data_IF_148827166860
#
_entry.id   IF_148827166860
#
_cell.length_a   1.000
_cell.length_b   1.000
_cell.length_c   1.000
_cell.angle_alpha   90.00
_cell.angle_beta   90.00
_cell.angle_gamma   90.00
#
_symmetry.space_group_name_H-M   'P 1'
#
loop_
_entity.id
_entity.type
_entity.pdbx_description
1 polymer ?
#
# COMPACT_ATOMS: atom_id res chain seq x y z
N UNK A 1 24.49 27.04 -14.09
CA UNK A 1 24.98 25.73 -14.32
C UNK A 1 24.34 25.13 -12.85
N UNK A 2 23.44 24.62 -12.75
CA UNK A 2 22.69 24.17 -11.75
C UNK A 2 23.55 22.80 -11.85
N UNK A 3 23.92 22.63 -10.30
CA UNK A 3 23.90 21.14 -10.44
C UNK A 3 22.75 20.28 -9.91
N UNK A 4 22.19 19.55 -10.76
CA UNK A 4 21.08 19.06 -10.13
C UNK A 4 21.83 17.47 -9.19
N UNK A 5 21.66 17.82 -7.85
CA UNK A 5 21.75 17.13 -6.97
C UNK A 5 20.71 15.77 -7.21
N UNK A 6 21.50 14.60 -8.10
CA UNK A 6 20.98 13.06 -8.07
C UNK A 6 20.27 13.24 -6.54
N UNK A 7 19.41 13.08 -5.77
CA UNK A 7 18.98 12.17 -4.93
C UNK A 7 19.26 10.82 -5.02
N UNK A 8 20.21 9.78 -4.62
CA UNK A 8 20.00 8.53 -4.85
C UNK A 8 19.32 8.02 -4.05
N UNK A 9 18.06 6.95 -4.67
CA UNK A 9 17.00 6.47 -4.12
C UNK A 9 17.57 5.49 -2.81
N UNK A 10 17.34 6.25 -2.20
CA UNK A 10 17.56 4.97 -0.66
C UNK A 10 16.60 3.81 -0.56
N UNK A 11 16.74 2.55 -0.98
CA UNK A 11 16.00 1.61 -0.98
C UNK A 11 16.00 0.59 0.22
N UNK A 12 14.93 0.34 1.06
CA UNK A 12 14.97 -0.72 2.26
C UNK A 12 14.28 -1.77 1.67
N UNK A 13 14.97 -3.03 1.97
CA UNK A 13 14.96 -4.37 1.52
C UNK A 13 14.03 -5.08 2.90
N UNK A 14 12.31 -5.39 2.76
CA UNK A 14 12.20 -5.91 3.61
C UNK A 14 11.67 -7.69 3.17
N UNK A 15 12.18 -8.50 3.92
CA UNK A 15 11.57 -9.92 3.51
C UNK A 15 10.80 -10.63 4.27
N UNK A 16 9.63 -11.18 4.37
CA UNK A 16 8.94 -12.54 4.97
C UNK A 16 9.61 -13.28 6.25
N UNK A 17 9.02 -13.65 6.87
CA UNK A 17 9.87 -14.83 7.78
C UNK A 17 10.32 -16.14 7.00
N UNK A 18 9.94 -16.51 6.27
CA UNK A 18 10.02 -17.75 4.91
C UNK A 18 11.59 -17.53 4.05
N UNK A 19 11.51 -15.34 4.30
CA UNK A 19 12.37 -15.22 3.11
C UNK A 19 11.68 -15.32 1.59
N UNK A 20 10.47 -15.84 1.16
CA UNK A 20 10.04 -16.17 -0.34
C UNK A 20 9.36 -14.75 -0.49
N UNK A 21 9.08 -13.91 0.02
CA UNK A 21 8.32 -13.12 0.03
C UNK A 21 9.12 -11.89 0.41
N UNK A 22 9.81 -10.46 -0.52
CA UNK A 22 10.23 -9.51 -0.60
C UNK A 22 9.68 -8.26 -0.92
N UNK A 23 9.72 -6.97 -0.22
CA UNK A 23 9.60 -5.97 -1.07
C UNK A 23 10.76 -4.39 -0.63
N UNK A 24 10.98 -4.14 -1.17
CA UNK A 24 11.67 -2.82 -1.17
C UNK A 24 10.85 -1.43 -1.03
N UNK A 25 11.23 -0.77 -0.05
CA UNK A 25 10.70 0.18 -0.51
C UNK A 25 11.60 1.29 -0.32
N UNK A 26 11.07 2.65 -1.12
CA UNK A 26 12.23 3.57 -1.62
C UNK A 26 11.75 4.80 -1.53
N UNK A 27 12.61 5.67 -0.90
CA UNK A 27 12.20 6.94 -0.37
C UNK A 27 12.89 7.93 -1.56
N UNK A 28 12.63 8.39 -2.63
CA UNK A 28 13.05 9.07 -3.79
C UNK A 28 11.88 10.37 -3.81
N UNK A 29 11.88 10.28 -4.86
CA UNK A 29 10.97 11.95 -5.28
C UNK A 29 9.54 11.16 -4.51
N UNK A 30 9.31 10.48 -4.96
CA UNK A 30 8.07 9.63 -4.60
C UNK A 30 8.40 8.50 -3.16
N UNK A 31 7.53 7.96 -2.09
CA UNK A 31 7.72 7.39 -1.42
C UNK A 31 7.03 5.83 -2.57
N UNK A 32 7.41 4.79 -2.74
CA UNK A 32 7.71 3.70 -3.65
C UNK A 32 7.79 2.15 -2.76
N UNK A 33 6.98 1.11 -3.14
CA UNK A 33 7.45 -0.16 -2.83
C UNK A 33 6.72 -0.78 -3.83
N UNK A 34 7.73 -2.17 -4.03
CA UNK A 34 7.65 -2.95 -4.84
C UNK A 34 7.60 -4.84 -4.22
N UNK A 35 7.20 -5.66 -4.59
CA UNK A 35 6.84 -6.69 -4.85
C UNK A 35 7.51 -8.23 -5.46
N UNK A 36 8.30 -8.88 -4.44
CA UNK A 36 8.58 -10.19 -5.02
C UNK A 36 8.46 -11.07 -4.48
N UNK A 37 8.33 -12.66 -5.14
CA UNK A 37 8.17 -14.32 -4.72
C UNK A 37 9.23 -14.73 -5.24
N UNK A 38 9.63 -15.54 -4.19
CA UNK A 38 10.71 -16.43 -4.95
C UNK A 38 11.50 -15.79 -6.05
N UNK A 39 11.69 -14.46 -5.94
CA UNK A 39 12.82 -13.78 -6.61
C UNK A 39 11.91 -13.28 -8.17
N UNK A 40 11.11 -13.45 -8.11
CA UNK A 40 9.79 -12.95 -9.61
C UNK A 40 9.15 -11.66 -8.72
N UNK A 41 9.22 -10.60 -10.17
CA UNK A 41 8.47 -9.48 -9.77
C UNK A 41 7.01 -10.03 -9.84
N UNK A 42 5.78 -9.36 -8.60
CA UNK A 42 4.54 -9.79 -8.28
C UNK A 42 4.27 -8.06 -8.69
N UNK A 43 4.68 -7.01 -8.13
CA UNK A 43 4.58 -5.49 -8.18
C UNK A 43 5.61 -4.41 -8.65
N UNK A 44 5.59 -4.10 -9.82
CA UNK A 44 6.74 -3.17 -9.82
C UNK A 44 6.41 -1.77 -9.17
N UNK A 45 7.75 -1.12 -8.89
CA UNK A 45 7.54 0.18 -8.09
C UNK A 45 6.29 0.95 -8.23
N UNK A 46 5.25 1.12 -7.21
CA UNK A 46 4.34 1.28 -6.94
C UNK A 46 4.20 2.70 -6.07
N UNK A 47 3.61 3.74 -5.99
CA UNK A 47 3.51 4.69 -5.24
C UNK A 47 2.87 4.87 -3.81
N UNK A 48 2.81 5.22 -2.96
CA UNK A 48 2.34 5.28 -1.89
C UNK A 48 2.15 7.07 -1.37
N UNK A 49 1.06 7.99 -1.11
CA UNK A 49 1.13 9.03 -0.59
C UNK A 49 -0.37 9.37 0.48
N UNK A 50 -0.40 10.06 1.40
CA UNK A 50 -1.68 10.15 1.91
C UNK A 50 -1.95 12.13 1.49
N UNK A 51 -2.47 12.78 1.29
CA UNK A 51 -3.00 13.95 0.65
C UNK A 51 -3.97 14.36 2.66
N UNK A 52 -2.91 15.54 3.00
CA UNK A 52 -3.83 16.31 4.16
C UNK A 52 -4.33 17.57 3.70
N UNK A 53 -5.08 18.09 4.58
CA UNK A 53 -6.08 18.91 4.30
C UNK A 53 -5.43 20.83 4.58
N UNK A 54 -4.16 20.52 5.15
CA UNK A 54 -3.22 22.14 4.62
C UNK A 54 -2.40 21.70 3.59
N UNK A 55 -2.40 20.76 2.79
CA UNK A 55 -1.85 20.49 1.16
C UNK A 55 -0.02 19.57 1.43
N UNK A 56 -0.02 19.36 2.47
CA UNK A 56 0.90 18.49 3.18
C UNK A 56 0.44 16.93 2.42
N UNK A 57 1.72 16.41 1.62
CA UNK A 57 2.01 15.14 0.97
C UNK A 57 2.96 14.27 1.16
N UNK A 58 2.08 13.10 2.59
CA UNK A 58 3.05 12.14 3.32
C UNK A 58 3.41 11.56 1.52
N UNK A 59 4.85 11.40 1.76
CA UNK A 59 5.58 10.15 0.36
C UNK A 59 5.70 11.09 -0.71
N UNK A 60 5.50 12.09 -0.77
CA UNK A 60 6.43 12.86 -1.88
C UNK A 60 7.51 13.60 -1.19
N UNK A 61 8.41 13.41 -1.87
CA UNK A 61 9.74 13.87 -0.87
C UNK A 61 10.27 13.42 -0.10
N UNK A 62 9.88 12.15 0.48
CA UNK A 62 10.06 11.66 2.21
C UNK A 62 11.34 11.98 2.18
N UNK A 63 11.65 12.26 3.83
CA UNK A 63 13.00 12.51 4.05
C UNK A 63 13.13 11.43 4.89
N UNK A 64 13.69 9.95 4.98
CA UNK A 64 13.80 9.22 6.20
C UNK A 64 14.93 9.85 7.53
N UNK A 65 14.18 10.13 8.45
CA UNK A 65 15.24 10.52 9.66
C UNK A 65 15.98 9.01 10.36
N UNK A 66 15.20 7.71 10.32
CA UNK A 66 14.97 6.47 10.84
C UNK A 66 14.73 5.92 10.32
N UNK A 67 15.30 4.56 10.17
CA UNK A 67 15.10 3.07 9.94
C UNK A 67 15.27 2.23 10.85
N UNK A 68 14.35 1.20 11.10
CA UNK A 68 14.57 0.03 11.76
C UNK A 68 13.79 -1.26 11.68
N UNK A 69 14.07 -2.50 12.01
CA UNK A 69 13.32 -3.47 10.99
C UNK A 69 12.83 -4.42 12.93
N UNK A 70 11.62 -4.85 12.88
CA UNK A 70 11.63 -5.82 13.85
C UNK A 70 10.84 -7.32 13.11
N UNK A 71 10.68 -8.39 14.43
CA UNK A 71 9.97 -9.54 13.91
C UNK A 71 9.07 -9.74 15.26
N UNK A 72 8.08 -10.43 14.41
CA UNK A 72 6.77 -10.63 15.57
C UNK A 72 6.65 -12.06 15.36
N UNK A 73 6.51 -13.19 16.14
CA UNK A 73 6.01 -14.48 15.89
C UNK A 73 5.20 -14.45 17.24
N UNK A 74 3.83 -14.46 17.17
CA UNK A 74 2.84 -14.52 18.13
C UNK A 74 1.94 -15.53 18.27
N UNK A 75 0.74 -15.98 19.14
CA UNK A 75 -0.45 -16.66 18.65
C UNK A 75 -1.06 -15.42 19.51
N UNK A 76 -2.36 -15.28 18.82
CA UNK A 76 -3.42 -14.66 19.60
C UNK A 76 -4.68 -15.47 19.64
N UNK A 77 -5.41 -15.35 20.95
CA UNK A 77 -7.15 -15.63 21.07
C UNK A 77 -8.03 -15.03 20.02
N UNK A 78 -8.35 -16.09 19.57
CA UNK A 78 -9.75 -15.56 18.39
C UNK A 78 -10.93 -15.92 18.36
N UNK A 79 -10.91 -15.69 20.01
CA UNK A 79 -13.25 -16.71 19.73
C UNK A 79 -14.37 -16.47 18.80
N UNK A 80 -14.30 -15.15 18.61
CA UNK A 80 -15.57 -14.68 17.44
C UNK A 80 -14.97 -15.11 15.97
N UNK A 81 -13.81 -15.65 15.64
CA UNK A 81 -13.22 -16.00 14.00
C UNK A 81 -13.56 -17.53 13.70
N UNK A 82 -13.02 -17.78 12.66
CA UNK A 82 -13.35 -19.24 12.67
C UNK A 82 -11.88 -20.02 12.22
N UNK A 83 -11.09 -19.62 12.95
CA UNK A 83 -9.71 -20.20 14.26
C UNK A 83 -9.81 -19.76 15.48
N UNK A 84 -9.76 -20.74 16.32
CA UNK A 84 -9.90 -20.19 17.23
C UNK A 84 -8.06 -19.86 18.38
N UNK A 85 -7.80 -19.57 17.22
CA UNK A 85 -6.40 -19.09 17.26
C UNK A 85 -6.18 -18.37 16.32
N UNK A 86 -5.27 -17.32 15.69
CA UNK A 86 -4.21 -16.50 14.88
C UNK A 86 -2.86 -17.05 15.45
N UNK A 87 -1.91 -17.06 13.68
CA UNK A 87 -0.49 -17.02 14.40
C UNK A 87 -0.10 -15.78 13.76
N UNK A 88 0.16 -15.04 14.23
CA UNK A 88 0.82 -13.42 13.99
C UNK A 88 2.20 -13.57 14.10
N UNK A 89 2.81 -13.72 12.64
CA UNK A 89 4.09 -14.30 12.11
C UNK A 89 4.76 -13.59 10.75
N UNK A 90 5.18 -12.14 11.44
CA UNK A 90 5.84 -11.22 10.20
C UNK A 90 7.04 -10.61 10.77
N UNK A 91 7.85 -10.24 9.70
CA UNK A 91 8.65 -9.04 9.52
C UNK A 91 8.44 -7.84 9.28
N UNK A 92 9.17 -6.50 10.27
CA UNK A 92 8.13 -5.29 9.94
C UNK A 92 9.73 -4.43 9.36
N UNK A 93 9.43 -3.55 8.56
CA UNK A 93 10.24 -2.55 8.44
C UNK A 93 9.34 -1.20 8.63
N UNK A 94 10.02 -0.10 9.58
CA UNK A 94 9.61 1.15 9.84
C UNK A 94 10.43 2.40 9.81
N UNK A 95 9.64 3.01 8.67
CA UNK A 95 10.43 4.75 8.24
C UNK A 95 10.18 5.83 8.85
N UNK A 96 10.44 6.25 9.81
CA UNK A 96 10.76 7.00 10.59
C UNK A 96 10.81 8.44 9.42
N UNK A 97 10.12 9.42 9.05
CA UNK A 97 10.04 10.48 7.87
C UNK A 97 10.29 11.71 8.92
N UNK A 98 10.69 12.71 8.38
CA UNK A 98 10.77 13.57 8.97
C UNK A 98 9.26 14.91 8.79
N UNK A 99 9.10 15.61 9.30
CA UNK A 99 7.34 16.19 9.69
C UNK A 99 6.82 15.18 10.00
N UNK A 100 6.63 14.70 10.86
CA UNK A 100 6.09 13.36 11.91
C UNK A 100 5.50 12.93 11.69
N UNK A 101 5.13 11.93 10.78
CA UNK A 101 4.65 10.49 10.37
C UNK A 101 6.09 9.36 10.01
N UNK A 102 4.91 8.04 10.24
CA UNK A 102 5.93 7.48 9.88
C UNK A 102 5.56 5.80 8.70
N UNK A 103 5.90 5.47 7.62
CA UNK A 103 5.41 4.25 7.61
C UNK A 103 5.86 3.17 7.78
N UNK A 104 4.95 1.98 7.73
CA UNK A 104 5.67 0.63 8.75
C UNK A 104 4.81 -0.16 7.43
N UNK A 105 5.80 -1.18 6.78
CA UNK A 105 5.72 -2.38 6.33
C UNK A 105 5.63 -3.43 7.27
N UNK A 106 4.66 -4.50 7.09
CA UNK A 106 4.98 -5.96 7.56
C UNK A 106 4.77 -6.60 6.38
N UNK A 107 5.82 -8.01 6.42
CA UNK A 107 6.00 -9.11 5.47
C UNK A 107 5.50 -10.11 6.06
N UNK A 108 4.66 -10.56 5.44
CA UNK A 108 3.87 -12.09 6.19
C UNK A 108 4.07 -12.91 4.58
N UNK A 109 4.13 -14.31 5.20
CA UNK A 109 4.49 -15.30 3.98
C UNK A 109 3.80 -15.55 2.89
N UNK A 110 2.50 -14.88 3.08
CA UNK A 110 1.63 -14.52 2.57
C UNK A 110 0.77 -13.37 1.54
N UNK A 111 1.26 -12.25 1.75
CA UNK A 111 1.67 -10.91 1.69
C UNK A 111 1.92 -9.67 2.50
N UNK A 112 2.35 -8.69 1.71
CA UNK A 112 2.57 -7.32 2.77
C UNK A 112 1.36 -6.16 2.66
N UNK A 113 1.66 -5.84 4.19
CA UNK A 113 0.60 -4.80 4.37
C UNK A 113 1.44 -3.63 4.72
N UNK A 114 1.07 -2.26 4.95
CA UNK A 114 1.54 -0.74 4.85
C UNK A 114 0.70 -0.29 6.21
N UNK A 115 1.23 0.82 6.93
CA UNK A 115 0.10 1.65 7.39
C UNK A 115 1.04 2.85 7.48
N UNK A 116 0.51 3.94 7.44
CA UNK A 116 1.09 5.62 7.74
C UNK A 116 0.36 5.60 9.03
N UNK A 117 1.53 6.30 9.88
CA UNK A 117 1.53 6.63 11.49
C UNK A 117 1.80 7.99 11.78
N UNK A 118 1.23 8.61 12.24
CA UNK A 118 1.18 10.03 12.51
C UNK A 118 1.37 10.21 14.43
N UNK A 119 2.76 10.95 14.23
CA UNK A 119 3.15 11.46 15.63
C UNK A 119 2.72 13.17 15.87
N UNK A 120 1.83 13.73 15.11
CA UNK A 120 1.08 15.31 14.79
C UNK A 120 0.55 15.14 16.06
N UNK A 121 1.06 15.68 16.79
CA UNK A 121 0.02 16.18 17.71
C UNK A 121 -1.41 17.08 17.50
N UNK A 122 -1.25 18.12 16.35
CA UNK A 122 -2.45 18.71 15.80
C UNK A 122 -3.82 17.68 15.45
N UNK A 123 -4.34 17.96 15.15
CA UNK A 123 -5.59 17.11 14.36
C UNK A 123 -5.42 18.04 13.22
N UNK A 124 -5.30 17.17 11.74
CA UNK A 124 -5.45 17.17 10.95
C UNK A 124 -6.45 16.36 9.88
N UNK A 125 -7.21 16.94 8.71
CA UNK A 125 -7.59 16.26 8.17
C UNK A 125 -7.23 15.10 6.57
N UNK A 126 -7.49 13.90 6.68
CA UNK A 126 -7.06 13.37 5.32
C UNK A 126 -7.85 13.14 3.94
N UNK A 127 -7.26 14.01 3.09
CA UNK A 127 -8.22 14.59 1.98
C UNK A 127 -8.20 13.11 0.51
N UNK A 128 -7.03 12.63 0.75
CA UNK A 128 -6.67 11.34 -0.37
C UNK A 128 -5.84 10.86 0.24
N UNK A 129 -5.65 9.13 0.02
CA UNK A 129 -4.73 8.40 -0.25
C UNK A 129 -4.46 7.88 -1.68
N UNK A 130 -3.44 8.08 -1.79
CA UNK A 130 -2.73 7.63 -3.31
C UNK A 130 -2.00 6.04 -3.14
N UNK A 131 -2.76 5.19 -3.93
CA UNK A 131 -2.46 4.29 -3.85
C UNK A 131 -2.01 3.25 -4.83
N UNK A 132 -0.76 2.86 -5.85
CA UNK A 132 -0.61 2.45 -7.01
C UNK A 132 -0.08 0.77 -6.79
N UNK A 133 -0.74 0.22 -7.77
CA UNK A 133 -0.84 -0.90 -8.02
C UNK A 133 -0.23 -1.08 -9.59
N UNK A 134 1.10 -0.94 -9.77
CA UNK A 134 1.76 -1.53 -11.27
C UNK A 134 2.36 -3.18 -11.44
N UNK A 135 1.61 -3.85 -12.29
CA UNK A 135 1.76 -5.09 -12.44
C UNK A 135 2.99 -4.95 -13.44
N UNK A 136 3.95 -6.62 -13.60
CA UNK A 136 4.55 -6.55 -14.51
C UNK A 136 3.69 -7.11 -16.04
N UNK A 137 2.49 -7.02 -16.01
CA UNK A 137 1.49 -7.73 -17.09
C UNK A 137 0.42 -7.56 -17.06
N UNK A 138 -0.22 -7.23 -18.05
CA UNK A 138 -1.84 -6.97 -18.51
C UNK A 138 -2.37 -8.66 -17.85
N UNK A 139 -2.68 -9.05 -16.60
CA UNK A 139 -3.06 -9.69 -15.53
C UNK A 139 -4.51 -10.00 -16.25
N UNK A 140 -5.08 -10.73 -15.86
CA UNK A 140 -6.89 -11.42 -15.78
C UNK A 140 -6.83 -10.42 -14.57
N UNK A 141 -7.58 -9.67 -14.09
CA UNK A 141 -8.58 -9.31 -12.80
C UNK A 141 -10.17 -9.58 -12.83
N UNK A 142 -10.31 -9.94 -11.77
CA UNK A 142 -11.88 -10.74 -11.78
C UNK A 142 -11.95 -9.55 -10.44
N UNK A 143 -13.46 -8.23 -10.78
CA UNK A 143 -13.49 -7.60 -9.92
C UNK A 143 -14.86 -7.23 -10.27
N UNK A 144 -15.49 -6.86 -8.64
CA UNK A 144 -16.84 -6.19 -8.45
C UNK A 144 -16.98 -4.87 -9.03
N UNK A 145 -17.47 -4.59 -9.51
CA UNK A 145 -17.99 -3.20 -9.82
C UNK A 145 -19.22 -2.52 -9.53
N UNK A 146 -19.08 -1.13 -8.88
CA UNK A 146 -20.63 -1.20 -8.36
C UNK A 146 -21.81 -1.44 -9.29
N UNK A 147 -22.97 -1.65 -8.94
CA UNK A 147 -24.35 -1.97 -9.75
C UNK A 147 -24.60 -0.38 -9.94
N UNK A 148 -24.94 0.59 -9.28
CA UNK A 148 -25.60 1.56 -9.84
C UNK A 148 -24.48 2.73 -9.51
N UNK A 149 -24.90 3.88 -10.10
CA UNK A 149 -24.40 5.57 -10.23
C UNK A 149 -23.65 5.80 -11.36
N UNK A 150 -23.18 7.02 -11.96
CA UNK A 150 -23.21 7.17 -13.36
C UNK A 150 -21.34 6.56 -13.59
N UNK A 151 -20.82 6.69 -14.62
CA UNK A 151 -19.54 6.36 -14.50
C UNK A 151 -18.97 8.13 -14.59
N UNK A 152 -17.54 7.47 -14.23
CA UNK A 152 -16.62 8.97 -13.59
C UNK A 152 -17.18 9.93 -12.54
N UNK A 153 -18.70 9.74 -11.86
CA UNK A 153 -19.07 10.34 -11.24
C UNK A 153 -19.12 9.56 -9.63
N UNK A 154 -18.04 9.57 -9.05
CA UNK A 154 -17.69 8.66 -7.86
C UNK A 154 -18.73 8.88 -6.58
N UNK A 155 -18.97 10.27 -6.16
CA UNK A 155 -20.15 10.21 -5.45
C UNK A 155 -21.21 9.49 -5.57
N UNK A 156 -21.92 9.32 -6.61
CA UNK A 156 -23.13 8.46 -7.35
C UNK A 156 -22.62 7.36 -6.74
N UNK A 157 -21.67 6.47 -7.14
CA UNK A 157 -20.60 5.60 -7.14
C UNK A 157 -20.83 5.05 -5.64
N UNK A 158 -20.87 5.67 -4.85
CA UNK A 158 -20.31 5.76 -3.20
C UNK A 158 -21.04 4.80 -2.47
N UNK A 159 -23.12 5.45 -2.45
CA UNK A 159 -24.03 4.49 -2.13
C UNK A 159 -24.53 3.57 -2.79
N UNK A 160 -23.64 2.67 -2.60
CA UNK A 160 -23.90 1.08 -3.18
C UNK A 160 -23.64 0.17 -1.85
N UNK A 161 -24.18 -1.17 -2.13
CA UNK A 161 -24.53 -2.42 -1.53
C UNK A 161 -23.31 -3.49 -1.89
N UNK A 162 -22.41 -3.34 -3.30
CA UNK A 162 -21.57 -3.83 -3.95
C UNK A 162 -21.99 -5.40 -4.29
N UNK A 163 -23.58 -5.81 -4.03
CA UNK A 163 -24.03 -7.01 -4.41
C UNK A 163 -24.73 -6.79 -6.12
N UNK A 164 -22.99 -7.47 -6.20
CA UNK A 164 -23.12 -7.49 -8.20
C UNK A 164 -21.89 -9.08 -8.82
N UNK A 165 -22.47 -8.78 -9.95
CA UNK A 165 -21.80 -9.87 -10.41
C UNK A 165 -20.48 -9.34 -10.95
N UNK A 166 -19.39 -10.45 -10.44
CA UNK A 166 -18.18 -10.34 -10.77
C UNK A 166 -17.66 -10.13 -12.70
N UNK A 167 -16.49 -9.45 -12.65
CA UNK A 167 -16.54 -8.43 -14.20
C UNK A 167 -14.73 -9.30 -14.03
N UNK A 168 -14.53 -10.11 -14.89
CA UNK A 168 -13.43 -10.53 -15.57
C UNK A 168 -13.04 -10.09 -16.94
N UNK A 169 -11.50 -9.68 -16.79
CA UNK A 169 -11.28 -8.53 -17.53
C UNK A 169 -9.45 -8.53 -17.89
N UNK A 170 -8.61 -8.35 -18.85
CA UNK A 170 -7.53 -7.85 -18.43
C UNK A 170 -7.55 -6.72 -17.84
N UNK A 171 -6.41 -6.21 -17.18
CA UNK A 171 -6.11 -4.76 -16.39
C UNK A 171 -6.79 -3.60 -17.19
N UNK A 172 -5.49 -3.85 -18.38
CA UNK A 172 -5.96 -2.80 -19.30
C UNK A 172 -7.60 -2.50 -20.01
N UNK A 173 -8.12 -3.61 -20.00
CA UNK A 173 -9.40 -3.58 -19.90
C UNK A 173 -10.81 -3.23 -19.09
N UNK A 174 -10.25 -3.03 -17.94
CA UNK A 174 -10.73 -2.28 -16.87
C UNK A 174 -11.64 -1.13 -17.14
N UNK A 175 -12.70 -0.82 -16.72
CA UNK A 175 -13.56 0.63 -16.76
C UNK A 175 -12.73 1.66 -15.55
N UNK A 176 -12.18 2.44 -16.07
CA UNK A 176 -11.26 3.60 -15.14
C UNK A 176 -12.40 4.32 -14.09
N UNK A 177 -13.62 5.03 -15.07
CA UNK A 177 -14.53 5.74 -14.44
C UNK A 177 -15.59 4.69 -13.26
N UNK A 178 -15.17 3.26 -13.51
CA UNK A 178 -16.36 2.96 -12.50
C UNK A 178 -15.32 2.47 -11.09
N UNK A 179 -15.99 2.83 -10.03
CA UNK A 179 -15.70 1.73 -8.83
C UNK A 179 -15.82 0.62 -8.53
N UNK A 180 -14.79 -0.20 -8.19
CA UNK A 180 -14.54 -1.75 -8.25
C UNK A 180 -14.27 -1.99 -6.67
N UNK A 181 -14.45 -3.25 -6.13
CA UNK A 181 -13.97 -3.46 -4.50
C UNK A 181 -13.21 -3.94 -4.67
N UNK A 182 -11.85 -4.04 -3.93
CA UNK A 182 -11.12 -4.66 -3.72
C UNK A 182 -11.51 -5.92 -2.68
N UNK A 183 -11.16 -6.96 -3.10
CA UNK A 183 -11.76 -8.40 -2.52
C UNK A 183 -10.74 -8.02 -1.30
#
# INVERSE_FOLDING_TARGET
MGICELQAQTGYTLSSPSGRLRTTVAAGEELTYDLALDGRTVMEPSALALELDDGTVWGRNPRVKRAWRTSVDTTHPSPLYRSAEVHDRYNALILEMKGGWAVEFRAYDDGVGYRFVSSVRKPFHIMNERVEYRFPHDFEATVPYVKTGADGNWESQYHNSFENTYTTAPLSGLNPGRLAFLP
#
